data_IF_701164059468
#
_entry.id   IF_701164059468
#
_cell.length_a   1.000
_cell.length_b   1.000
_cell.length_c   1.000
_cell.angle_alpha   90.00
_cell.angle_beta   90.00
_cell.angle_gamma   90.00
#
_symmetry.space_group_name_H-M   'P 1'
#
loop_
_entity.id
_entity.type
_entity.pdbx_description
1 polymer ?
#
# COMPACT_ATOMS: atom_id res chain seq x y z
N UNK A 1 0.56 23.15 79.67
CA UNK A 1 0.05 22.95 78.18
C UNK A 1 0.35 24.04 77.65
N UNK A 2 1.40 23.84 76.39
CA UNK A 2 2.11 24.79 75.90
C UNK A 2 3.17 24.40 75.16
N UNK A 3 2.89 23.32 74.31
CA UNK A 3 3.97 23.21 73.44
C UNK A 3 4.03 21.84 72.38
N UNK A 4 2.71 21.64 71.76
CA UNK A 4 2.74 20.54 70.91
C UNK A 4 1.97 21.60 69.55
N UNK A 5 2.03 22.98 69.09
CA UNK A 5 1.70 23.17 67.74
C UNK A 5 2.10 23.49 66.84
N UNK A 6 3.35 24.06 67.62
CA UNK A 6 5.03 24.64 66.46
C UNK A 6 5.01 23.54 65.38
N UNK A 7 5.15 22.18 65.67
CA UNK A 7 6.03 21.07 64.43
C UNK A 7 4.75 21.20 63.59
N UNK A 8 3.09 20.67 63.69
CA UNK A 8 2.56 20.21 62.90
C UNK A 8 2.10 21.20 61.80
N UNK A 9 2.64 22.64 62.12
CA UNK A 9 2.60 24.10 61.14
C UNK A 9 3.42 23.88 60.07
N UNK A 10 4.68 23.85 60.13
CA UNK A 10 5.84 23.72 59.52
C UNK A 10 5.67 22.35 58.82
N UNK A 11 5.38 20.92 58.90
CA UNK A 11 5.17 19.88 57.88
C UNK A 11 3.75 19.96 56.86
N UNK A 12 2.35 21.21 57.43
CA UNK A 12 1.68 21.56 56.65
C UNK A 12 2.02 22.22 55.46
N UNK A 13 2.88 23.39 55.84
CA UNK A 13 3.37 24.31 54.75
C UNK A 13 4.54 23.81 53.79
N UNK A 14 5.45 22.48 54.20
CA UNK A 14 6.39 21.69 53.32
C UNK A 14 5.95 21.06 52.20
N UNK A 15 4.82 20.59 52.69
CA UNK A 15 3.77 19.32 51.43
C UNK A 15 3.55 20.27 49.86
N UNK A 16 2.78 21.17 49.98
CA UNK A 16 2.64 22.01 49.19
C UNK A 16 3.76 22.31 47.83
N UNK A 17 4.89 23.12 48.87
CA UNK A 17 5.93 23.36 48.12
C UNK A 17 6.68 22.11 47.84
N UNK A 18 6.60 21.26 48.38
CA UNK A 18 7.27 20.22 47.40
C UNK A 18 6.92 19.54 46.64
N UNK A 19 5.41 19.28 46.35
CA UNK A 19 4.14 19.13 45.03
C UNK A 19 4.27 20.00 44.11
N UNK A 20 4.54 21.42 44.27
CA UNK A 20 5.03 22.54 43.29
C UNK A 20 6.30 22.48 42.92
N UNK A 21 7.47 21.76 43.28
CA UNK A 21 8.80 21.71 42.66
C UNK A 21 8.96 20.34 41.82
N UNK A 22 7.92 18.97 41.94
CA UNK A 22 7.43 17.75 41.27
C UNK A 22 6.99 18.85 39.82
N UNK A 23 6.65 19.39 39.80
CA UNK A 23 4.92 19.95 38.70
C UNK A 23 5.96 20.95 37.58
N UNK A 24 7.30 21.14 37.85
CA UNK A 24 7.96 21.81 36.82
C UNK A 24 8.73 21.13 35.99
N UNK A 25 8.68 19.94 36.11
CA UNK A 25 9.56 18.80 34.84
C UNK A 25 8.63 18.23 34.15
N UNK A 26 7.62 19.27 33.55
CA UNK A 26 7.16 18.51 32.37
C UNK A 26 8.05 19.78 30.86
N UNK A 27 9.31 18.72 30.83
CA UNK A 27 10.22 19.16 29.72
C UNK A 27 9.59 18.97 28.16
N UNK A 28 9.21 20.63 27.94
CA UNK A 28 8.61 20.48 26.91
C UNK A 28 9.24 19.62 25.95
N UNK A 29 8.68 18.44 25.54
CA UNK A 29 9.31 17.77 24.04
C UNK A 29 9.98 18.52 23.28
N UNK A 30 10.59 18.71 22.83
CA UNK A 30 11.44 19.19 21.71
C UNK A 30 10.40 18.73 20.52
N UNK A 31 9.69 19.70 19.76
CA UNK A 31 9.03 19.86 18.81
C UNK A 31 10.28 19.56 17.71
N UNK A 32 10.92 18.79 17.71
CA UNK A 32 11.64 18.04 15.99
C UNK A 32 11.24 18.21 14.86
N UNK A 33 10.67 19.73 14.72
CA UNK A 33 10.07 19.64 13.10
C UNK A 33 10.61 18.88 12.63
N UNK A 34 10.01 17.85 11.50
CA UNK A 34 10.24 16.66 11.15
C UNK A 34 10.51 17.38 9.72
N UNK A 35 11.20 17.39 9.30
CA UNK A 35 11.73 18.16 7.45
C UNK A 35 11.57 17.22 6.45
N UNK A 36 10.46 16.76 6.31
CA UNK A 36 10.40 16.32 4.59
C UNK A 36 11.58 16.44 4.00
N UNK A 37 12.39 15.70 3.25
CA UNK A 37 13.21 15.74 1.86
C UNK A 37 12.63 15.90 0.46
N UNK A 38 13.16 17.06 -0.14
CA UNK A 38 12.67 17.67 -1.32
C UNK A 38 12.00 16.63 -1.87
N UNK A 39 10.97 16.93 -2.42
CA UNK A 39 9.66 15.99 -3.02
C UNK A 39 9.68 16.50 -4.33
N UNK A 40 10.16 15.97 -5.64
CA UNK A 40 10.40 15.81 -7.03
C UNK A 40 9.26 15.05 -7.93
N UNK A 41 8.61 16.11 -8.28
CA UNK A 41 7.52 15.51 -9.16
C UNK A 41 7.37 15.71 -10.55
N UNK A 42 7.10 14.93 -11.29
CA UNK A 42 6.95 15.65 -12.77
C UNK A 42 6.11 14.07 -13.54
N UNK A 43 5.35 15.08 -14.51
CA UNK A 43 4.78 14.24 -15.63
C UNK A 43 5.25 13.67 -16.72
N UNK A 44 5.05 12.23 -17.11
CA UNK A 44 5.74 11.84 -18.23
C UNK A 44 5.16 12.11 -19.56
N UNK A 45 5.33 12.09 -20.73
CA UNK A 45 4.65 12.55 -22.07
C UNK A 45 3.35 11.20 -22.12
N UNK A 46 3.00 10.68 -21.55
CA UNK A 46 2.25 9.68 -21.47
C UNK A 46 1.52 9.70 -20.40
N UNK A 47 1.36 10.61 -19.15
CA UNK A 47 0.70 11.13 -18.48
C UNK A 47 0.64 10.27 -17.23
N UNK A 48 1.93 9.17 -16.93
CA UNK A 48 2.16 8.79 -16.01
C UNK A 48 3.13 10.01 -14.70
N UNK A 49 2.82 9.86 -13.69
CA UNK A 49 2.80 10.76 -12.78
C UNK A 49 4.10 10.36 -12.01
N UNK A 50 5.52 10.77 -11.93
CA UNK A 50 6.64 10.29 -11.45
C UNK A 50 6.98 11.17 -10.00
N UNK A 51 7.16 10.91 -8.89
CA UNK A 51 7.17 11.47 -7.46
C UNK A 51 8.71 10.75 -7.49
N UNK A 52 9.63 11.21 -7.03
CA UNK A 52 11.14 11.17 -6.32
C UNK A 52 11.66 12.06 -5.26
N UNK A 53 12.02 10.99 -4.72
CA UNK A 53 12.53 11.67 -3.11
C UNK A 53 13.74 11.15 -2.45
N UNK A 54 14.79 11.80 -2.71
CA UNK A 54 16.46 10.94 -2.62
C UNK A 54 16.60 11.40 -1.11
N UNK A 55 16.97 10.31 -0.75
CA UNK A 55 17.41 9.41 0.93
C UNK A 55 18.32 8.83 0.74
N UNK A 56 19.34 9.46 1.44
CA UNK A 56 20.74 9.08 1.03
C UNK A 56 21.15 7.98 2.89
N UNK A 57 20.35 7.75 3.48
CA UNK A 57 21.00 7.59 4.94
C UNK A 57 21.06 6.12 4.90
N UNK A 58 20.35 5.61 4.03
CA UNK A 58 20.12 3.83 3.94
C UNK A 58 20.48 3.57 2.53
N UNK A 59 20.99 2.58 2.02
CA UNK A 59 21.10 1.94 0.69
C UNK A 59 19.91 1.11 -0.04
N UNK A 60 18.51 1.81 0.43
CA UNK A 60 17.57 1.19 -0.08
C UNK A 60 16.58 2.25 -0.98
N UNK A 61 15.88 1.17 -1.88
CA UNK A 61 15.03 1.99 -2.48
C UNK A 61 13.61 1.48 -2.38
N UNK A 62 12.48 2.27 -2.47
CA UNK A 62 10.93 1.94 -2.72
C UNK A 62 10.84 1.87 -3.80
N UNK A 63 9.94 1.60 -4.39
CA UNK A 63 8.64 1.91 -5.73
C UNK A 63 7.89 1.85 -4.62
N UNK A 64 6.65 2.53 -5.23
CA UNK A 64 5.17 2.58 -5.26
C UNK A 64 4.27 2.74 -6.28
N UNK A 65 3.88 2.39 -6.96
CA UNK A 65 3.13 2.57 -8.08
C UNK A 65 1.36 2.43 -7.62
N UNK A 66 1.22 3.32 -7.74
CA UNK A 66 -0.50 3.20 -7.22
C UNK A 66 -1.77 3.78 -8.50
N UNK A 67 -2.39 3.05 -8.77
CA UNK A 67 -3.51 3.28 -9.61
C UNK A 67 -5.11 3.70 -8.92
N UNK A 68 -5.31 4.83 -9.71
CA UNK A 68 -6.53 5.66 -8.98
C UNK A 68 -7.68 4.82 -9.20
N UNK A 69 -7.94 3.70 -8.95
CA UNK A 69 -8.82 2.49 -9.08
C UNK A 69 -8.60 1.49 -7.85
N UNK A 70 -9.65 1.37 -7.45
CA UNK A 70 -9.71 0.19 -6.39
C UNK A 70 -11.35 -0.76 -6.50
N UNK A 71 -11.51 -1.71 -5.77
CA UNK A 71 -12.82 -2.31 -5.50
C UNK A 71 -13.92 -1.50 -5.82
N UNK A 72 -13.88 0.05 -5.72
CA UNK A 72 -15.46 0.46 -5.80
C UNK A 72 -15.61 0.48 -7.50
N UNK A 73 -14.34 0.77 -8.19
CA UNK A 73 -14.33 0.33 -9.90
C UNK A 73 -14.88 -0.66 -10.18
N UNK A 74 -15.19 -1.98 -9.17
CA UNK A 74 -15.42 -3.14 -9.51
C UNK A 74 -17.11 -3.26 -10.71
N UNK A 75 -17.13 -3.77 -11.70
CA UNK A 75 -18.63 -4.12 -12.69
C UNK A 75 -19.24 -4.31 -11.51
N UNK A 76 -20.55 -4.08 -11.70
CA UNK A 76 -22.28 -4.53 -11.17
C UNK A 76 -22.04 -6.31 -11.15
N UNK A 77 -22.25 -6.76 -9.63
CA UNK A 77 -22.12 -8.38 -9.41
C UNK A 77 -20.54 -8.77 -9.74
N UNK A 78 -19.63 -8.41 -10.18
CA UNK A 78 -18.21 -8.84 -10.06
C UNK A 78 -17.46 -8.17 -8.98
N UNK A 79 -18.28 -8.06 -7.68
CA UNK A 79 -17.13 -7.48 -6.45
C UNK A 79 -16.21 -8.24 -6.43
N UNK A 80 -14.78 -7.53 -6.07
CA UNK A 80 -13.67 -8.93 -5.65
C UNK A 80 -12.90 -8.39 -7.41
N UNK A 81 -12.98 -8.11 -8.41
CA UNK A 81 -12.19 -7.72 -9.50
C UNK A 81 -11.00 -7.34 -9.74
N UNK A 82 -10.94 -5.86 -8.80
CA UNK A 82 -9.77 -5.39 -8.49
C UNK A 82 -9.00 -6.01 -7.48
N UNK A 83 -9.33 -6.82 -6.74
CA UNK A 83 -8.80 -7.34 -5.54
C UNK A 83 -7.62 -8.70 -6.46
N UNK A 84 -8.87 -9.56 -7.11
CA UNK A 84 -8.34 -10.63 -8.07
C UNK A 84 -7.02 -10.18 -9.13
N UNK A 85 -7.20 -9.09 -9.72
CA UNK A 85 -6.10 -8.46 -10.77
C UNK A 85 -5.16 -8.02 -10.03
N UNK A 86 -5.29 -7.62 -9.21
CA UNK A 86 -3.80 -7.49 -8.22
C UNK A 86 -3.51 -8.24 -7.79
N UNK A 87 -3.97 -9.60 -7.37
CA UNK A 87 -3.44 -10.08 -7.05
C UNK A 87 -2.62 -11.34 -7.53
N UNK A 88 -3.21 -11.12 -9.41
CA UNK A 88 -2.72 -11.75 -10.24
C UNK A 88 -1.82 -11.01 -10.78
N UNK A 89 -1.09 -9.90 -10.91
CA UNK A 89 0.60 -9.48 -11.69
C UNK A 89 1.49 -10.08 -11.03
N UNK A 90 1.66 -10.94 -9.96
CA UNK A 90 2.75 -11.68 -9.69
C UNK A 90 2.62 -13.08 -10.18
N UNK A 91 1.16 -13.24 -10.71
CA UNK A 91 0.84 -15.16 -11.40
C UNK A 91 1.70 -15.51 -12.66
N UNK A 92 2.53 -14.77 -13.12
CA UNK A 92 3.05 -14.69 -14.33
C UNK A 92 3.13 -13.74 -15.53
N UNK A 93 4.41 -13.34 -16.02
CA UNK A 93 4.25 -12.11 -17.11
C UNK A 93 4.20 -12.55 -18.32
N UNK A 94 4.40 -11.85 -19.32
CA UNK A 94 4.68 -12.57 -21.11
C UNK A 94 6.67 -13.30 -20.59
N UNK A 95 7.26 -12.56 -19.85
CA UNK A 95 8.45 -12.89 -19.86
C UNK A 95 8.95 -13.52 -18.53
N UNK A 96 8.08 -13.72 -17.98
CA UNK A 96 8.66 -14.46 -16.53
C UNK A 96 7.48 -15.57 -16.09
N UNK A 97 7.54 -17.01 -15.41
CA UNK A 97 6.76 -17.39 -14.45
C UNK A 97 6.60 -16.90 -12.88
N UNK A 98 5.43 -17.29 -12.35
CA UNK A 98 5.36 -16.39 -11.07
C UNK A 98 6.60 -17.29 -10.05
N UNK A 99 7.01 -18.28 -10.85
CA UNK A 99 8.07 -18.77 -9.56
C UNK A 99 9.55 -18.42 -10.20
N UNK A 100 10.27 -17.69 -11.46
CA UNK A 100 11.16 -16.92 -11.58
C UNK A 100 10.76 -15.43 -11.22
N UNK A 101 9.34 -14.57 -11.15
CA UNK A 101 9.31 -13.49 -10.26
C UNK A 101 9.57 -13.31 -9.13
N UNK A 102 9.43 -15.23 -8.14
CA UNK A 102 9.46 -14.68 -6.77
C UNK A 102 11.31 -14.83 -6.18
N UNK A 103 12.22 -15.96 -7.48
CA UNK A 103 13.34 -16.10 -6.91
C UNK A 103 14.30 -14.55 -7.45
N UNK A 104 14.03 -14.08 -9.14
CA UNK A 104 14.49 -13.13 -8.98
C UNK A 104 14.14 -11.92 -7.70
N UNK A 105 13.21 -11.55 -7.25
CA UNK A 105 12.93 -10.77 -6.43
C UNK A 105 13.32 -11.46 -5.14
N UNK A 106 13.76 -12.57 -4.46
CA UNK A 106 14.42 -13.28 -3.29
C UNK A 106 15.64 -13.03 -3.56
N UNK A 107 16.49 -13.66 -4.65
CA UNK A 107 17.91 -13.58 -4.85
C UNK A 107 18.30 -12.14 -4.66
N UNK A 108 17.97 -10.90 -4.90
CA UNK A 108 18.24 -10.01 -4.56
C UNK A 108 18.12 -9.55 -2.93
N UNK A 109 17.67 -10.36 -2.15
CA UNK A 109 16.82 -9.90 -0.96
C UNK A 109 15.96 -8.98 -1.25
N UNK A 110 15.10 -8.77 -2.17
CA UNK A 110 14.03 -7.47 -2.03
C UNK A 110 12.28 -8.36 -1.20
N UNK A 111 11.56 -7.12 -2.04
CA UNK A 111 9.98 -7.69 -1.70
C UNK A 111 9.23 -7.21 -2.41
N UNK A 112 8.45 -7.60 -3.55
CA UNK A 112 7.74 -7.29 -4.68
C UNK A 112 6.05 -7.63 -3.93
N UNK A 113 5.23 -6.70 -4.30
CA UNK A 113 3.84 -6.46 -3.30
C UNK A 113 2.77 -6.28 -4.80
N UNK A 114 1.70 -6.44 -5.03
CA UNK A 114 0.42 -6.07 -5.15
C UNK A 114 -0.67 -6.26 -4.51
N UNK A 115 -1.76 -5.13 -4.35
CA UNK A 115 -3.07 -5.37 -3.66
C UNK A 115 -4.24 -4.06 -3.99
N UNK A 116 -5.03 -4.35 -3.66
CA UNK A 116 -6.29 -3.25 -4.08
C UNK A 116 -7.51 -2.65 -2.61
N UNK A 117 -7.01 -1.64 -3.01
CA UNK A 117 -8.27 -0.72 -1.29
C UNK A 117 -9.34 -0.67 -2.24
N UNK A 118 -10.19 0.00 -1.45
CA UNK A 118 -11.52 0.83 -2.14
C UNK A 118 -11.38 1.50 -3.30
N UNK A 119 -10.40 2.73 -3.14
CA UNK A 119 -10.37 3.67 -4.35
C UNK A 119 -8.58 3.74 -5.11
N UNK A 120 -8.30 2.68 -4.47
CA UNK A 120 -6.99 2.49 -5.44
C UNK A 120 -6.36 0.68 -5.02
N UNK A 121 -5.27 0.87 -6.53
CA UNK A 121 -4.55 -0.17 -6.59
C UNK A 121 -3.02 -0.02 -6.42
N UNK A 122 -2.13 -0.50 -5.61
CA UNK A 122 -0.91 -0.25 -5.67
C UNK A 122 -0.12 -1.80 -5.72
N UNK A 123 0.82 -1.27 -6.38
CA UNK A 123 2.10 -2.39 -6.74
C UNK A 123 3.40 -1.20 -5.76
N UNK A 124 3.98 -2.44 -5.30
CA UNK A 124 5.15 -2.21 -4.54
C UNK A 124 6.41 -2.88 -4.84
N UNK A 125 7.63 -2.02 -4.97
CA UNK A 125 8.50 -2.98 -4.47
C UNK A 125 10.05 -2.11 -3.66
N UNK A 126 10.88 -3.40 -2.99
CA UNK A 126 11.48 -2.72 -2.00
C UNK A 126 13.11 -3.69 -2.65
N UNK A 127 14.37 -2.80 -2.71
CA UNK A 127 15.47 -3.51 -2.93
C UNK A 127 16.21 -2.40 -2.05
N UNK A 128 18.10 -3.07 -2.36
CA UNK A 128 18.58 -2.71 -2.65
C UNK A 128 19.38 -1.79 -3.36
N UNK A 129 19.57 -0.40 -3.11
CA UNK A 129 20.14 0.86 -4.69
C UNK A 129 20.77 -0.04 -5.52
N UNK A 130 21.91 -0.75 -5.27
CA UNK A 130 22.47 -1.55 -6.27
C UNK A 130 21.62 -2.80 -7.20
N UNK A 131 20.56 -2.74 -6.39
CA UNK A 131 19.52 -3.35 -7.67
C UNK A 131 18.30 -2.92 -7.90
N UNK A 132 18.61 -1.50 -7.94
CA UNK A 132 17.38 -0.89 -8.54
C UNK A 132 17.11 -1.16 -10.23
N UNK A 133 17.64 -1.45 -10.81
CA UNK A 133 17.16 -1.59 -11.88
C UNK A 133 16.69 -3.43 -12.38
N UNK A 134 16.83 -3.91 -11.56
CA UNK A 134 16.06 -5.34 -10.78
C UNK A 134 14.42 -5.34 -10.98
N UNK A 135 14.78 -4.14 -9.78
CA UNK A 135 13.49 -3.74 -9.11
C UNK A 135 12.43 -3.01 -9.94
N UNK A 136 12.94 -1.85 -10.76
CA UNK A 136 11.99 -1.57 -11.57
C UNK A 136 11.92 -2.32 -12.72
N UNK A 137 12.19 -3.03 -12.73
CA UNK A 137 11.97 -4.35 -14.09
C UNK A 137 11.18 -4.95 -13.82
N UNK A 138 11.53 -5.66 -12.53
CA UNK A 138 10.29 -6.33 -12.13
C UNK A 138 8.58 -6.01 -11.70
N UNK A 139 9.21 -4.43 -11.58
CA UNK A 139 7.60 -4.20 -10.98
C UNK A 139 7.05 -3.35 -12.77
N UNK A 140 7.63 -3.40 -13.24
CA UNK A 140 7.22 -3.08 -14.84
C UNK A 140 5.96 -3.85 -15.46
N UNK A 141 7.54 -4.79 -15.24
CA UNK A 141 7.05 -6.21 -16.21
C UNK A 141 5.83 -7.00 -15.74
N UNK A 142 5.67 -6.89 -14.24
CA UNK A 142 4.14 -7.09 -13.42
C UNK A 142 2.91 -6.31 -13.94
N UNK A 143 3.22 -5.23 -13.95
CA UNK A 143 2.02 -4.11 -14.17
C UNK A 143 1.66 -3.68 -15.75
N UNK A 144 2.74 -4.19 -16.80
CA UNK A 144 2.76 -3.79 -18.05
C UNK A 144 2.59 -5.18 -18.94
N UNK A 145 2.74 -6.64 -18.50
CA UNK A 145 3.11 -7.45 -19.44
C UNK A 145 2.21 -8.83 -18.81
N UNK A 146 0.91 -8.47 -17.55
CA UNK A 146 0.28 -9.79 -16.84
C UNK A 146 -0.24 -10.98 -17.91
N UNK A 147 -0.27 -12.13 -17.55
CA UNK A 147 -0.92 -12.83 -18.77
C UNK A 147 -1.79 -13.76 -18.03
N UNK A 148 -2.85 -13.00 -16.99
CA UNK A 148 -3.63 -13.52 -16.32
C UNK A 148 -3.81 -15.34 -16.72
N UNK A 149 -2.76 -16.19 -16.24
CA UNK A 149 -3.65 -17.68 -16.73
C UNK A 149 -4.72 -17.88 -16.03
N UNK A 150 -5.43 -18.78 -17.02
CA UNK A 150 -6.57 -19.58 -16.16
C UNK A 150 -6.55 -20.10 -14.96
N UNK A 151 -5.69 -21.12 -14.85
CA UNK A 151 -5.09 -22.08 -13.71
C UNK A 151 -4.87 -21.37 -12.62
N UNK A 152 -4.49 -20.05 -12.67
CA UNK A 152 -4.12 -18.99 -11.77
C UNK A 152 -4.69 -18.18 -11.17
N UNK A 153 -5.83 -17.86 -12.33
CA UNK A 153 -7.19 -17.37 -11.49
C UNK A 153 -7.80 -18.44 -11.24
N UNK A 154 -8.30 -19.39 -11.42
CA UNK A 154 -9.06 -20.46 -10.35
C UNK A 154 -8.54 -21.06 -9.26
N UNK A 155 -7.46 -20.41 -9.35
CA UNK A 155 -6.39 -21.01 -7.93
C UNK A 155 -6.52 -19.80 -6.89
N UNK A 156 -6.03 -18.78 -7.31
CA UNK A 156 -6.42 -17.77 -6.54
C UNK A 156 -8.06 -17.14 -5.80
N UNK A 157 -9.14 -17.72 -7.08
CA UNK A 157 -10.25 -17.64 -6.96
C UNK A 157 -11.08 -18.48 -5.70
N UNK A 158 -10.46 -19.67 -5.76
CA UNK A 158 -10.70 -20.74 -4.36
C UNK A 158 -10.07 -20.11 -3.37
N UNK A 159 -8.77 -20.01 -3.31
CA UNK A 159 -8.01 -19.10 -2.11
C UNK A 159 -8.87 -17.94 -1.40
N UNK A 160 -9.11 -16.83 -2.01
CA UNK A 160 -10.05 -15.68 -1.94
C UNK A 160 -11.41 -16.46 -1.04
N UNK A 161 -12.19 -17.20 -1.48
CA UNK A 161 -13.46 -17.67 -1.24
C UNK A 161 -13.15 -18.58 0.00
N UNK A 162 -12.08 -19.17 0.15
CA UNK A 162 -11.94 -19.93 1.42
C UNK A 162 -11.72 -18.74 2.64
N UNK A 163 -10.47 -17.58 1.97
CA UNK A 163 -10.19 -16.73 3.28
C UNK A 163 -11.56 -15.97 3.52
N UNK A 164 -12.87 -15.30 2.61
CA UNK A 164 -13.95 -14.93 2.69
C UNK A 164 -14.97 -15.31 4.08
N UNK A 165 -14.83 -17.17 3.70
CA UNK A 165 -15.59 -18.11 4.24
C UNK A 165 -14.17 -18.35 5.62
N UNK A 166 -13.39 -18.20 6.45
CA UNK A 166 -12.89 -18.12 7.04
C UNK A 166 -13.06 -16.57 8.14
N UNK A 167 -12.81 -16.03 7.28
CA UNK A 167 -13.00 -14.34 7.72
C UNK A 167 -14.38 -14.51 8.40
N UNK A 168 -15.44 -15.22 8.26
CA UNK A 168 -16.87 -14.89 8.58
C UNK A 168 -16.81 -15.39 10.31
N UNK A 169 -15.88 -16.39 10.21
CA UNK A 169 -15.35 -16.49 11.85
C UNK A 169 -15.09 -15.37 13.23
N UNK A 170 -14.59 -14.95 12.07
CA UNK A 170 -13.95 -13.57 13.01
C UNK A 170 -15.25 -12.70 13.05
N UNK A 171 -15.63 -11.92 14.64
CA UNK A 171 -16.68 -11.35 14.86
C UNK A 171 -16.54 -9.73 14.50
N UNK A 172 -14.86 -9.31 14.53
CA UNK A 172 -14.47 -7.77 14.05
C UNK A 172 -14.93 -7.75 12.84
N UNK A 173 -14.71 -8.36 11.93
CA UNK A 173 -14.83 -8.81 10.88
C UNK A 173 -16.13 -7.96 10.12
N UNK A 174 -16.97 -9.03 10.84
CA UNK A 174 -18.47 -9.79 10.64
C UNK A 174 -18.97 -8.06 10.83
N UNK A 175 -18.46 -7.69 12.03
CA UNK A 175 -19.47 -6.24 12.93
C UNK A 175 -18.87 -5.03 11.84
N UNK A 176 -17.51 -4.89 11.22
CA UNK A 176 -17.30 -4.06 10.09
C UNK A 176 -17.98 -4.12 8.67
N UNK A 177 -17.80 -5.24 8.32
CA UNK A 177 -18.37 -5.46 6.65
C UNK A 177 -19.90 -5.43 7.22
N UNK A 178 -20.97 -5.43 8.35
CA UNK A 178 -22.52 -5.23 8.35
C UNK A 178 -22.71 -3.51 9.29
N UNK A 179 -21.39 -2.73 9.65
CA UNK A 179 -21.51 -1.49 9.74
C UNK A 179 -21.67 -0.59 8.55
N UNK A 180 -20.42 -1.30 7.44
CA UNK A 180 -20.17 -0.65 6.13
C UNK A 180 -21.53 -0.83 5.48
N UNK A 181 -21.69 -2.05 5.07
CA UNK A 181 -23.07 -1.90 4.22
C UNK A 181 -24.39 -1.50 4.78
N UNK A 182 -24.35 -1.23 6.14
CA UNK A 182 -25.27 -0.69 6.77
C UNK A 182 -25.32 1.20 6.61
N UNK A 183 -23.87 1.43 6.70
CA UNK A 183 -23.65 2.94 6.63
C UNK A 183 -24.10 3.04 4.88
N UNK A 184 -23.52 2.80 4.13
CA UNK A 184 -22.71 3.30 2.48
C UNK A 184 -24.10 2.20 2.03
N UNK A 185 -24.83 0.69 1.94
CA UNK A 185 -26.23 0.96 1.51
C UNK A 185 -25.60 0.08 -0.32
N UNK A 186 -26.26 0.40 -0.99
CA UNK A 186 -25.50 0.26 -2.20
C UNK A 186 -24.59 0.84 -3.07
N UNK A 187 -24.10 1.89 -2.24
CA UNK A 187 -23.02 1.97 -2.64
C UNK A 187 -21.73 1.91 -2.71
N UNK A 188 -20.40 1.21 -3.65
CA UNK A 188 -19.37 0.43 -3.63
C UNK A 188 -18.91 0.62 -2.15
N UNK A 189 -18.53 1.35 -1.60
CA UNK A 189 -18.13 1.03 0.10
C UNK A 189 -18.57 0.51 1.30
N UNK A 190 -20.14 -0.09 1.19
CA UNK A 190 -20.78 -0.82 1.48
C UNK A 190 -20.24 -2.21 1.13
N UNK A 191 -19.67 -2.87 0.07
CA UNK A 191 -18.84 -3.96 -0.50
C UNK A 191 -17.82 -4.23 0.28
N UNK A 192 -17.47 -5.58 0.75
CA UNK A 192 -16.40 -6.26 0.53
C UNK A 192 -15.42 -5.35 -0.62
N UNK A 193 -14.12 -5.25 -0.52
CA UNK A 193 -12.94 -5.18 -1.07
C UNK A 193 -12.45 -6.01 -2.11
N UNK A 194 -12.50 -7.24 -1.41
CA UNK A 194 -12.35 -8.69 -1.96
C UNK A 194 -13.45 -9.50 -2.45
N UNK A 195 -14.58 -9.01 -2.56
CA UNK A 195 -15.56 -9.43 -2.81
C UNK A 195 -16.59 -10.32 -2.06
N UNK A 196 -17.58 -11.38 -2.35
CA UNK A 196 -17.81 -12.38 -1.89
C UNK A 196 -18.23 -13.61 -2.29
N UNK A 197 -18.19 -14.60 -1.25
CA UNK A 197 -18.79 -15.84 -1.90
C UNK A 197 -19.53 -16.31 -3.12
N UNK A 198 -20.05 -15.08 -3.76
CA UNK A 198 -21.13 -15.59 -4.77
C UNK A 198 -20.73 -14.54 -6.03
N UNK A 199 -19.92 -13.49 -5.59
CA UNK A 199 -19.28 -12.60 -6.77
C UNK A 199 -18.09 -13.57 -7.13
N UNK A 200 -17.27 -13.72 -6.43
CA UNK A 200 -15.96 -14.09 -6.51
C UNK A 200 -16.03 -14.85 -7.85
N UNK A 201 -16.62 -16.43 -8.03
CA UNK A 201 -16.56 -17.53 -8.90
C UNK A 201 -17.38 -16.47 -9.94
N UNK A 202 -18.22 -16.00 -9.82
CA UNK A 202 -18.38 -15.58 -11.32
C UNK A 202 -17.81 -14.70 -11.71
N UNK A 203 -16.59 -14.10 -11.82
CA UNK A 203 -16.06 -13.21 -11.72
C UNK A 203 -15.13 -14.51 -13.22
N UNK A 204 -14.53 -13.64 -14.44
CA UNK A 204 -13.94 -14.61 -15.48
C UNK A 204 -12.81 -13.95 -15.89
N UNK A 205 -12.04 -14.63 -16.79
CA UNK A 205 -10.69 -13.97 -17.49
C UNK A 205 -10.82 -12.58 -17.84
N UNK A 206 -11.72 -12.80 -18.65
CA UNK A 206 -12.33 -11.10 -19.65
C UNK A 206 -12.50 -10.12 -19.12
N UNK A 207 -12.81 -10.32 -17.60
CA UNK A 207 -13.79 -9.01 -16.56
C UNK A 207 -12.11 -8.97 -15.87
N UNK A 208 -11.06 -9.63 -15.92
CA UNK A 208 -9.82 -9.46 -14.93
C UNK A 208 -8.83 -8.87 -15.75
N UNK A 209 -8.83 -9.08 -17.47
CA UNK A 209 -8.10 -8.33 -19.07
C UNK A 209 -9.10 -6.94 -18.77
N UNK A 210 -10.62 -7.11 -18.84
CA UNK A 210 -10.92 -5.61 -19.12
C UNK A 210 -10.65 -4.72 -17.88
N UNK A 211 -10.67 -5.09 -16.81
CA UNK A 211 -10.15 -4.16 -15.74
C UNK A 211 -9.13 -3.60 -15.34
N UNK A 212 -7.96 -4.66 -15.73
CA UNK A 212 -6.50 -4.17 -16.20
C UNK A 212 -6.17 -3.14 -17.27
N UNK A 213 -7.16 -3.25 -18.30
CA UNK A 213 -6.98 -2.40 -19.75
C UNK A 213 -7.72 -1.14 -19.31
N UNK A 214 -8.66 -1.22 -18.37
CA UNK A 214 -8.82 0.32 -18.17
C UNK A 214 -8.61 0.99 -17.86
N UNK A 215 -8.32 0.77 -16.41
CA UNK A 215 -7.33 1.27 -15.13
C UNK A 215 -5.98 1.24 -15.06
N UNK A 216 -5.23 -0.26 -15.80
CA UNK A 216 -3.53 0.26 -15.40
C UNK A 216 -3.17 0.65 -16.71
N UNK A 217 -3.30 2.08 -16.77
CA UNK A 217 -3.10 3.21 -17.35
C UNK A 217 -2.31 4.22 -16.98
N UNK A 218 -1.35 4.66 -17.91
CA UNK A 218 0.12 5.47 -16.93
C UNK A 218 -0.89 7.27 -16.66
N UNK A 219 -1.60 7.85 -17.55
CA UNK A 219 -2.39 9.11 -16.92
C UNK A 219 -3.52 8.67 -15.38
N UNK A 220 -3.66 7.37 -15.25
CA UNK A 220 -4.36 7.20 -14.11
C UNK A 220 -3.36 6.49 -13.26
N UNK A 221 -2.04 6.63 -12.95
CA UNK A 221 -0.60 6.31 -12.12
C UNK A 221 -0.11 7.02 -11.34
N UNK A 222 0.24 6.81 -10.64
CA UNK A 222 1.18 7.62 -9.79
C UNK A 222 2.59 6.69 -9.88
N UNK A 223 4.05 6.82 -9.92
CA UNK A 223 4.48 6.20 -9.58
C UNK A 223 5.60 7.06 -8.59
N UNK A 224 5.75 6.33 -7.32
CA UNK A 224 6.39 7.21 -6.04
C UNK A 224 8.45 6.33 -6.09
N UNK A 225 9.27 6.79 -5.94
CA UNK A 225 10.23 6.45 -5.87
C UNK A 225 11.31 7.06 -4.52
N UNK A 226 11.41 6.09 -3.93
CA UNK A 226 11.95 6.82 -2.34
C UNK A 226 13.64 5.82 -2.07
N UNK A 227 14.41 6.80 -1.87
CA UNK A 227 15.87 6.04 -1.24
C UNK A 227 17.02 6.80 -1.90
N UNK A 228 18.02 5.62 -2.18
CA UNK A 228 19.61 6.41 -2.18
C UNK A 228 19.29 5.95 -3.47
N UNK A 229 18.76 7.47 -4.44
CA UNK A 229 18.43 7.36 -6.35
C UNK A 229 19.33 8.91 -6.23
N UNK A 230 19.63 8.85 -7.62
CA UNK A 230 19.55 10.52 -8.02
C UNK A 230 18.50 10.97 -8.81
N UNK A 231 17.40 11.84 -9.04
CA UNK A 231 16.90 11.98 -9.39
C UNK A 231 16.49 11.62 -10.86
N UNK A 232 17.98 12.44 -11.45
CA UNK A 232 17.87 12.18 -13.49
C UNK A 232 18.20 10.96 -13.24
N UNK A 233 19.05 10.15 -12.61
CA UNK A 233 19.17 8.53 -13.33
C UNK A 233 17.79 7.98 -13.40
N UNK A 234 16.98 8.29 -12.02
CA UNK A 234 15.52 7.70 -11.86
C UNK A 234 14.34 7.84 -13.00
N UNK A 235 14.57 9.27 -13.14
CA UNK A 235 13.87 9.89 -14.27
C UNK A 235 14.22 9.25 -16.01
N UNK A 236 15.16 8.58 -16.22
CA UNK A 236 16.30 8.44 -17.04
C UNK A 236 15.46 6.48 -17.50
N UNK A 237 15.49 6.01 -16.14
CA UNK A 237 14.93 4.40 -16.16
C UNK A 237 13.82 4.43 -16.33
N UNK A 238 12.92 5.16 -15.34
CA UNK A 238 11.42 4.90 -15.60
C UNK A 238 11.00 5.79 -16.18
N UNK A 239 11.58 6.24 -17.16
CA UNK A 239 11.12 6.61 -19.28
C UNK A 239 11.47 5.31 -19.76
N UNK A 240 12.63 4.78 -19.89
CA UNK A 240 13.18 3.54 -20.50
C UNK A 240 11.61 2.71 -20.13
N UNK A 241 11.33 2.01 -19.08
CA UNK A 241 10.82 1.03 -18.96
C UNK A 241 9.00 1.48 -19.16
N UNK A 242 8.61 2.43 -18.81
CA UNK A 242 7.41 2.85 -18.40
C UNK A 242 6.87 4.33 -20.03
N UNK A 243 7.84 4.45 -20.57
CA UNK A 243 7.94 5.39 -21.60
C UNK A 243 6.57 5.19 -23.27
N UNK A 244 6.77 3.48 -23.10
CA UNK A 244 5.96 2.81 -23.64
C UNK A 244 4.95 2.61 -23.79
N UNK A 245 4.21 2.61 -22.14
CA UNK A 245 2.79 2.29 -21.79
C UNK A 245 2.24 3.19 -21.95
N UNK A 246 0.69 2.50 -22.44
CA UNK A 246 -0.15 3.64 -23.51
C UNK A 246 -1.74 3.45 -22.45
N UNK A 247 -1.58 5.06 -22.77
CA UNK A 247 -2.84 5.47 -21.92
C UNK A 247 -4.36 5.42 -23.09
#
# INVERSE_FOLDING_TARGET
MRCMNVKAKTAALLFPLLFFLLATSVTAADNQEIKLPPIQKVGLANGLTVIVIEHHELPVVAFRLVLKSGSASDPEGKGGTADLTAGLLRKGTKTRSATQIAEEIDFVGGRLGAGSGLDATYATCQVLAKHFDVGLDLLSDIILHPTFKEDEIERLKKQTVSAIAEGKQDPGRVADEKFSEFLFGDHPYGRPSEGTEQSVPTITRDDIIDFHRTYYVPNNAILAVVGDVKYKDVLTKVKAEFGSWKS
#
